data_IF_534861040521
#
_entry.id   IF_534861040521
#
_cell.length_a   1.000
_cell.length_b   1.000
_cell.length_c   1.000
_cell.angle_alpha   90.00
_cell.angle_beta   90.00
_cell.angle_gamma   90.00
#
_symmetry.space_group_name_H-M   'P 1'
#
loop_
_entity.id
_entity.type
_entity.pdbx_description
1 polymer ?
#
# COMPACT_ATOMS: atom_id res chain seq x y z
N UNK A 1 -23.14 -31.90 20.96
CA UNK A 1 -22.11 -32.66 20.87
C UNK A 1 -22.70 -34.20 20.14
N UNK A 2 -22.51 -35.26 19.59
CA UNK A 2 -23.47 -36.15 19.61
C UNK A 2 -24.12 -36.50 18.26
N UNK A 3 -24.49 -35.22 17.83
CA UNK A 3 -25.30 -35.15 16.62
C UNK A 3 -24.27 -36.00 15.42
N UNK A 4 -25.13 -36.65 14.25
CA UNK A 4 -24.28 -37.12 12.98
C UNK A 4 -24.75 -36.32 12.19
N UNK A 5 -26.50 -35.82 12.49
CA UNK A 5 -27.00 -35.21 11.19
C UNK A 5 -27.40 -34.05 11.68
N UNK A 6 -27.18 -32.75 10.81
CA UNK A 6 -28.48 -31.61 11.29
C UNK A 6 -29.18 -31.36 9.96
N UNK A 7 -30.53 -31.13 10.41
CA UNK A 7 -31.68 -30.70 9.37
C UNK A 7 -31.89 -29.18 9.69
N UNK A 8 -31.71 -28.47 8.41
CA UNK A 8 -32.13 -27.29 7.72
C UNK A 8 -33.30 -26.85 8.46
N UNK A 9 -33.54 -25.63 8.78
CA UNK A 9 -34.49 -25.34 9.71
C UNK A 9 -35.32 -25.12 8.70
N UNK A 10 -35.60 -25.12 7.49
CA UNK A 10 -36.19 -24.74 6.50
C UNK A 10 -36.66 -25.80 5.83
N UNK A 11 -36.53 -26.80 6.32
CA UNK A 11 -36.87 -28.40 6.33
C UNK A 11 -37.95 -28.77 7.12
N UNK A 12 -37.86 -28.07 7.70
CA UNK A 12 -39.28 -28.52 9.38
C UNK A 12 -40.74 -27.57 8.90
N UNK A 13 -41.59 -27.77 10.27
CA UNK A 13 -42.66 -27.28 9.64
C UNK A 13 -42.54 -25.89 11.45
N UNK A 14 -41.24 -25.61 11.39
CA UNK A 14 -40.95 -25.02 12.91
C UNK A 14 -41.22 -24.78 13.90
N UNK A 15 -41.87 -26.24 14.69
CA UNK A 15 -42.46 -26.46 15.17
C UNK A 15 -41.54 -26.41 16.87
N UNK A 16 -42.17 -25.67 17.72
CA UNK A 16 -41.54 -25.77 19.37
C UNK A 16 -41.31 -26.58 20.16
N UNK A 17 -42.39 -27.20 20.13
CA UNK A 17 -42.35 -29.06 21.00
C UNK A 17 -42.29 -30.07 20.15
N UNK A 18 -42.68 -30.14 18.91
CA UNK A 18 -42.47 -31.39 17.79
C UNK A 18 -42.52 -30.37 17.09
N UNK A 19 -41.10 -31.34 16.10
CA UNK A 19 -40.89 -30.68 14.81
C UNK A 19 -41.42 -31.55 13.69
N UNK A 20 -42.57 -31.47 12.84
CA UNK A 20 -41.92 -32.88 11.65
C UNK A 20 -41.14 -32.00 10.74
N UNK A 21 -40.45 -33.17 10.17
CA UNK A 21 -39.43 -33.04 9.09
C UNK A 21 -39.44 -33.35 7.72
N UNK A 22 -39.56 -32.68 6.93
CA UNK A 22 -40.00 -33.29 5.20
C UNK A 22 -38.96 -33.48 4.69
N UNK A 23 -37.98 -33.90 5.45
CA UNK A 23 -36.76 -34.94 4.26
C UNK A 23 -35.73 -35.56 5.17
N UNK A 24 -35.71 -36.69 5.13
CA UNK A 24 -34.59 -37.07 5.94
C UNK A 24 -33.25 -36.62 5.77
N UNK A 25 -32.22 -36.79 6.66
CA UNK A 25 -30.92 -36.30 6.28
C UNK A 25 -30.10 -37.32 6.21
N UNK A 26 -29.33 -37.93 5.32
CA UNK A 26 -27.72 -38.78 5.36
C UNK A 26 -27.20 -38.82 6.43
N UNK A 27 -26.32 -39.55 7.03
CA UNK A 27 -25.43 -39.28 8.11
C UNK A 27 -24.51 -38.67 7.84
N UNK A 28 -23.70 -37.15 8.39
CA UNK A 28 -22.94 -36.48 7.99
C UNK A 28 -23.65 -35.21 7.11
N UNK A 29 -24.80 -35.02 7.23
CA UNK A 29 -25.23 -34.11 6.40
C UNK A 29 -24.95 -32.91 7.69
N UNK A 30 -24.90 -31.64 6.94
CA UNK A 30 -24.66 -30.39 7.70
C UNK A 30 -23.63 -30.40 8.53
N UNK A 31 -22.76 -31.41 9.00
CA UNK A 31 -22.06 -31.65 10.03
C UNK A 31 -20.31 -31.43 9.50
N UNK A 32 -19.85 -30.03 9.77
CA UNK A 32 -18.34 -29.74 9.71
C UNK A 32 -17.50 -30.78 10.45
N UNK A 33 -16.74 -31.54 9.54
CA UNK A 33 -16.02 -32.36 11.14
C UNK A 33 -14.57 -31.21 10.80
N UNK A 34 -13.75 -31.60 11.56
CA UNK A 34 -12.27 -31.03 11.99
C UNK A 34 -11.61 -31.56 10.86
N UNK A 35 -11.02 -29.93 10.54
CA UNK A 35 -9.96 -29.92 9.08
C UNK A 35 -10.92 -30.08 8.00
N UNK A 36 -12.14 -30.07 8.04
CA UNK A 36 -12.56 -30.02 6.65
C UNK A 36 -12.29 -28.70 5.83
N UNK A 37 -12.40 -27.57 6.60
CA UNK A 37 -11.78 -26.43 5.68
C UNK A 37 -10.21 -26.25 5.46
N UNK A 38 -9.28 -26.16 6.58
CA UNK A 38 -7.99 -26.66 6.97
C UNK A 38 -7.58 -27.34 8.31
N UNK A 39 -6.44 -28.12 7.59
CA UNK A 39 -5.81 -29.12 8.23
C UNK A 39 -4.39 -28.83 9.04
N UNK A 40 -4.09 -29.11 10.27
CA UNK A 40 -2.73 -29.24 10.97
C UNK A 40 -1.95 -29.08 10.09
N UNK A 41 -0.93 -28.66 9.54
CA UNK A 41 0.08 -28.07 8.81
C UNK A 41 0.07 -28.05 7.24
N UNK A 42 -1.77 -27.74 6.84
CA UNK A 42 -1.77 -27.09 6.06
C UNK A 42 -1.06 -25.50 5.62
N UNK A 43 -0.35 -25.62 4.46
CA UNK A 43 -0.10 -24.04 4.14
C UNK A 43 -1.34 -23.02 3.61
N UNK A 44 -2.00 -21.77 3.87
CA UNK A 44 -2.66 -21.24 3.99
C UNK A 44 -2.30 -19.67 3.38
N UNK A 45 -1.17 -19.70 2.99
CA UNK A 45 -0.35 -18.63 2.46
C UNK A 45 0.63 -18.90 2.62
N UNK A 46 0.83 -18.23 0.76
CA UNK A 46 2.55 -18.08 0.49
C UNK A 46 3.25 -17.03 1.01
N UNK A 47 4.42 -16.85 1.05
CA UNK A 47 5.46 -15.89 1.39
C UNK A 47 5.61 -15.22 -0.10
N UNK A 48 5.45 -13.45 0.01
CA UNK A 48 4.92 -12.76 -0.54
C UNK A 48 3.71 -12.46 -0.87
N UNK A 49 2.59 -13.03 -0.25
CA UNK A 49 1.12 -12.59 -0.37
C UNK A 49 0.53 -11.46 0.09
N UNK A 50 -0.23 -10.51 -0.23
CA UNK A 50 -0.62 -9.39 0.12
C UNK A 50 -1.72 -9.61 1.21
N UNK A 51 -1.56 -9.04 2.51
CA UNK A 51 -2.32 -9.36 3.52
C UNK A 51 -3.28 -8.03 3.33
N UNK A 52 -4.27 -8.88 2.91
CA UNK A 52 -5.96 -7.98 2.53
C UNK A 52 -6.93 -8.74 3.63
N UNK A 53 -8.47 -8.09 3.37
CA UNK A 53 -9.48 -8.43 4.67
C UNK A 53 -9.04 -9.90 4.30
N UNK A 54 -9.32 -10.43 3.45
CA UNK A 54 -9.12 -12.06 3.11
C UNK A 54 -8.67 -12.81 4.59
N UNK A 55 -7.47 -12.44 4.06
CA UNK A 55 -6.15 -13.42 4.25
C UNK A 55 -5.80 -12.76 5.78
N UNK A 56 -6.53 -11.71 6.51
CA UNK A 56 -6.75 -11.26 7.46
C UNK A 56 -7.61 -11.99 8.74
N UNK A 57 -8.82 -12.22 7.54
CA UNK A 57 -9.87 -12.78 8.39
C UNK A 57 -9.61 -14.23 8.25
N UNK A 58 -8.95 -15.18 7.28
CA UNK A 58 -8.52 -16.29 7.70
C UNK A 58 -7.37 -16.90 8.39
N UNK A 59 -6.61 -15.35 8.68
CA UNK A 59 -5.09 -15.92 9.92
C UNK A 59 -6.20 -15.62 11.04
N UNK A 60 -7.05 -14.70 11.41
CA UNK A 60 -8.36 -14.57 12.79
C UNK A 60 -8.76 -15.45 13.21
N UNK A 61 -9.49 -16.37 11.80
CA UNK A 61 -10.36 -17.80 11.94
C UNK A 61 -9.73 -18.79 12.39
N UNK A 62 -8.49 -19.21 11.86
CA UNK A 62 -7.33 -20.04 12.65
C UNK A 62 -6.63 -19.63 13.88
N UNK A 63 -7.31 -18.90 14.05
CA UNK A 63 -6.34 -18.17 15.75
C UNK A 63 -4.93 -17.67 15.84
N UNK A 64 -4.79 -17.30 14.76
CA UNK A 64 -3.34 -16.16 14.63
C UNK A 64 -3.29 -14.89 15.27
N UNK A 65 -2.60 -14.74 16.34
CA UNK A 65 -2.89 -12.97 16.71
C UNK A 65 -2.25 -12.51 16.44
N UNK A 66 -0.70 -12.87 15.50
CA UNK A 66 0.08 -11.98 14.63
C UNK A 66 0.81 -12.77 13.77
N UNK A 67 1.33 -12.27 12.66
CA UNK A 67 2.31 -12.49 11.95
C UNK A 67 3.28 -11.49 11.18
N UNK A 68 4.19 -12.34 10.67
CA UNK A 68 5.49 -11.52 10.00
C UNK A 68 4.83 -11.16 9.01
N UNK A 69 5.38 -10.13 8.57
CA UNK A 69 4.90 -9.09 7.21
C UNK A 69 5.85 -7.97 7.41
N UNK A 70 6.25 -7.75 6.16
CA UNK A 70 6.73 -6.85 5.51
C UNK A 70 6.03 -5.60 5.57
N UNK A 71 6.69 -4.82 6.34
CA UNK A 71 5.60 -2.94 5.83
C UNK A 71 5.37 -2.42 4.95
N UNK A 72 4.89 -1.78 4.45
CA UNK A 72 4.35 -0.36 3.68
C UNK A 72 5.23 0.14 3.05
N UNK A 73 5.65 0.40 2.00
CA UNK A 73 7.49 1.27 1.73
C UNK A 73 7.03 2.27 2.16
N UNK A 74 7.74 2.99 2.72
CA UNK A 74 7.74 4.71 3.42
C UNK A 74 8.39 5.46 2.07
N UNK A 75 7.58 5.87 1.50
CA UNK A 75 8.23 6.99 0.29
C UNK A 75 8.45 8.69 0.25
N UNK A 76 9.04 9.16 0.37
CA UNK A 76 8.90 10.28 0.37
C UNK A 76 9.43 11.54 -1.13
N UNK A 77 7.96 12.00 -1.40
CA UNK A 77 8.17 13.05 -2.61
C UNK A 77 8.82 14.58 -2.08
N UNK A 78 9.59 14.95 -3.00
CA UNK A 78 10.61 16.71 -2.88
C UNK A 78 9.98 16.89 -4.44
N UNK A 79 9.53 17.89 -4.23
CA UNK A 79 9.53 18.84 -5.59
C UNK A 79 10.66 19.80 -5.34
N UNK A 80 11.10 20.03 -6.35
CA UNK A 80 12.16 20.86 -6.54
C UNK A 80 11.97 22.45 -7.36
N UNK A 81 11.91 23.66 -7.35
CA UNK A 81 11.76 24.58 -7.76
C UNK A 81 11.38 25.43 -6.94
N UNK A 82 11.71 26.85 -7.05
CA UNK A 82 12.00 28.36 -6.62
C UNK A 82 10.18 28.75 -6.78
N UNK A 83 10.26 28.62 -8.19
CA UNK A 83 8.64 29.18 -8.91
C UNK A 83 7.44 28.61 -7.76
N UNK A 84 7.50 27.21 -7.15
CA UNK A 84 6.20 26.28 -6.94
C UNK A 84 5.86 26.94 -5.04
N UNK A 85 4.83 27.08 -5.23
CA UNK A 85 3.66 27.31 -4.03
C UNK A 85 2.61 25.73 -3.78
N UNK A 86 2.56 25.87 -2.79
CA UNK A 86 1.48 24.83 -2.36
C UNK A 86 -0.01 25.43 -3.13
N UNK A 87 -0.76 24.58 -2.95
CA UNK A 87 -2.18 24.97 -3.88
C UNK A 87 -2.90 25.87 -2.49
N UNK A 88 -3.63 27.09 -2.82
CA UNK A 88 -4.44 28.01 -2.10
C UNK A 88 -3.37 29.00 -1.74
N UNK A 89 -2.41 29.29 -1.61
CA UNK A 89 -1.16 30.29 -1.41
C UNK A 89 -1.70 31.40 -2.52
N UNK A 90 -1.21 32.33 -2.36
CA UNK A 90 -1.60 33.53 -3.23
C UNK A 90 -0.43 33.22 -3.96
N UNK A 91 -0.28 33.07 -5.32
CA UNK A 91 0.54 33.39 -6.62
C UNK A 91 0.89 34.75 -7.01
N UNK A 92 2.41 34.65 -6.86
CA UNK A 92 2.91 35.75 -7.66
C UNK A 92 3.26 35.51 -9.66
N UNK A 93 3.42 36.82 -9.72
CA UNK A 93 4.00 36.54 -11.33
C UNK A 93 4.75 35.53 -12.20
N UNK A 94 5.92 34.90 -11.20
CA UNK A 94 6.51 34.25 -11.65
C UNK A 94 6.45 32.93 -10.84
N UNK A 95 5.12 32.62 -10.02
CA UNK A 95 5.01 31.36 -9.70
C UNK A 95 4.10 30.38 -10.27
N UNK A 96 3.88 29.00 -9.69
CA UNK A 96 2.86 28.37 -10.10
C UNK A 96 2.20 27.14 -8.80
N UNK A 97 1.65 26.77 -9.11
CA UNK A 97 0.84 25.68 -8.09
C UNK A 97 1.89 24.31 -8.33
N UNK A 98 2.05 23.63 -6.97
CA UNK A 98 2.60 22.38 -6.98
C UNK A 98 1.59 21.40 -7.13
N UNK A 99 1.50 20.84 -8.27
CA UNK A 99 0.46 19.96 -8.89
C UNK A 99 0.99 18.49 -8.57
N UNK A 100 2.73 18.47 -9.35
CA UNK A 100 3.52 17.21 -9.54
C UNK A 100 3.29 16.70 -8.00
N UNK A 101 3.72 17.17 -7.26
CA UNK A 101 3.97 16.10 -5.95
C UNK A 101 2.67 15.76 -5.33
N UNK A 102 1.55 16.39 -5.49
CA UNK A 102 0.62 15.51 -5.38
C UNK A 102 -0.50 14.68 -5.92
N UNK A 103 0.07 14.70 -7.64
CA UNK A 103 -0.71 13.82 -8.19
C UNK A 103 0.87 12.11 -7.93
N UNK A 104 2.00 12.96 -8.19
CA UNK A 104 3.01 11.33 -7.26
C UNK A 104 2.60 10.94 -6.45
N UNK A 105 2.33 12.09 -5.12
CA UNK A 105 1.85 11.31 -3.77
C UNK A 105 0.35 10.58 -3.96
N UNK A 106 -0.52 10.64 -4.60
CA UNK A 106 -1.39 10.06 -4.65
C UNK A 106 -1.46 8.80 -5.71
N UNK A 107 -0.49 8.69 -6.60
CA UNK A 107 -0.41 7.59 -7.49
C UNK A 107 0.69 6.29 -6.58
N UNK A 108 1.81 7.01 -5.67
CA UNK A 108 2.30 5.96 -4.40
C UNK A 108 1.52 5.58 -3.61
N UNK A 109 0.36 6.34 -3.54
CA UNK A 109 -0.69 5.54 -1.95
C UNK A 109 -0.97 4.99 -3.21
N UNK A 110 -2.15 4.93 -4.01
CA UNK A 110 -2.51 4.09 -5.07
C UNK A 110 -1.78 2.68 -4.76
N UNK A 111 -0.62 3.06 -5.37
CA UNK A 111 0.85 1.82 -5.50
C UNK A 111 0.88 0.85 -3.71
N UNK A 112 0.30 1.61 -2.71
CA UNK A 112 -0.37 0.82 -1.55
C UNK A 112 1.17 1.15 -0.74
N UNK A 113 1.70 2.34 -1.06
CA UNK A 113 3.15 2.81 -0.24
C UNK A 113 2.37 3.93 1.02
N UNK A 114 2.88 4.05 1.76
CA UNK A 114 3.09 4.76 2.57
C UNK A 114 3.64 6.36 2.02
N UNK A 115 2.68 7.27 1.75
CA UNK A 115 3.75 8.52 1.07
C UNK A 115 3.21 9.47 1.99
N UNK A 116 4.72 10.24 2.24
CA UNK A 116 5.13 11.59 2.41
C UNK A 116 5.61 12.57 1.63
N UNK A 117 4.69 13.93 1.77
CA UNK A 117 5.05 15.15 0.74
C UNK A 117 6.17 15.92 1.63
N UNK A 118 6.82 16.39 1.21
CA UNK A 118 7.97 17.55 1.93
C UNK A 118 7.72 18.29 0.69
N UNK A 119 7.08 19.77 1.28
CA UNK A 119 6.96 21.07 0.38
C UNK A 119 7.76 21.42 -0.96
N UNK A 120 7.36 22.55 -1.37
CA UNK A 120 8.74 22.81 -2.52
C UNK A 120 9.76 23.13 -1.48
N UNK A 121 11.00 22.63 -2.07
CA UNK A 121 12.33 22.59 -1.77
C UNK A 121 13.02 23.69 -2.81
N UNK A 122 13.71 24.90 -2.36
CA UNK A 122 13.95 25.70 -3.36
C UNK A 122 15.45 24.93 -4.54
N UNK A 123 15.28 26.03 -5.13
CA UNK A 123 16.64 25.31 -6.55
C UNK A 123 18.07 25.63 -5.78
N UNK A 124 18.59 25.40 -4.69
CA UNK A 124 19.75 25.72 -3.50
C UNK A 124 20.16 23.91 -2.88
N UNK A 125 21.63 23.99 -4.00
CA UNK A 125 22.01 22.36 -3.57
C UNK A 125 22.00 21.99 -2.36
N UNK A 126 22.38 23.07 -1.18
CA UNK A 126 22.64 22.93 0.53
C UNK A 126 21.04 22.86 0.99
N UNK A 127 20.21 23.74 0.44
CA UNK A 127 18.69 22.98 1.16
C UNK A 127 18.15 22.07 1.22
N UNK A 128 18.52 21.30 -0.26
CA UNK A 128 17.90 20.16 -1.44
C UNK A 128 18.75 18.94 -0.61
N UNK A 129 19.90 18.83 -0.69
CA UNK A 129 21.04 18.01 0.44
C UNK A 129 20.35 18.16 1.77
N UNK A 130 19.91 19.05 2.39
CA UNK A 130 19.61 18.78 3.98
C UNK A 130 18.59 18.23 4.37
N UNK A 131 17.29 18.69 3.26
CA UNK A 131 16.12 17.98 3.19
C UNK A 131 16.30 16.89 2.67
N UNK A 132 16.85 16.19 1.32
CA UNK A 132 17.29 14.54 1.36
C UNK A 132 17.85 14.33 2.83
N UNK A 133 18.97 14.48 3.22
CA UNK A 133 19.32 13.63 4.20
C UNK A 133 18.77 13.71 5.42
N UNK A 134 17.78 14.59 5.25
CA UNK A 134 16.85 14.32 6.69
C UNK A 134 15.43 13.46 6.36
N UNK A 135 15.16 13.05 4.96
CA UNK A 135 14.26 12.10 4.65
C UNK A 135 14.92 11.04 4.91
N UNK A 136 15.88 10.16 3.97
CA UNK A 136 16.75 9.44 3.78
C UNK A 136 16.30 8.42 4.93
N UNK A 137 16.21 9.02 6.53
CA UNK A 137 16.87 8.61 7.87
C UNK A 137 15.23 7.92 7.92
N UNK A 138 14.28 7.96 7.12
CA UNK A 138 13.10 7.43 7.62
C UNK A 138 12.20 6.84 6.29
N UNK A 139 13.01 7.36 4.70
CA UNK A 139 12.02 6.99 3.93
C UNK A 139 13.11 5.83 3.65
N UNK A 140 12.21 4.72 2.49
CA UNK A 140 12.87 3.41 2.15
C UNK A 140 13.22 3.43 0.65
N UNK A 141 12.34 5.12 -0.24
CA UNK A 141 12.13 5.51 -1.33
C UNK A 141 12.00 7.00 -1.24
N UNK A 142 12.81 7.57 -2.25
CA UNK A 142 12.53 9.11 -2.16
C UNK A 142 12.50 8.97 -3.42
N UNK A 143 11.39 10.20 -4.02
CA UNK A 143 10.87 10.33 -5.55
C UNK A 143 10.87 12.09 -5.43
N UNK A 144 11.78 12.54 -6.24
CA UNK A 144 11.99 14.15 -6.51
C UNK A 144 11.24 14.35 -7.91
N UNK A 145 10.74 15.20 -8.14
CA UNK A 145 10.18 16.63 -9.66
C UNK A 145 10.60 17.31 -9.43
N UNK A 146 11.54 17.76 -10.62
CA UNK A 146 12.00 18.57 -10.76
C UNK A 146 13.67 18.74 -11.12
N UNK A 147 14.33 19.69 -11.47
CA UNK A 147 15.81 19.62 -10.93
C UNK A 147 16.44 18.81 -11.96
N UNK A 148 15.34 18.34 -13.02
CA UNK A 148 16.68 17.50 -14.07
C UNK A 148 16.22 17.54 -15.41
N UNK A 149 16.60 19.44 -15.44
CA UNK A 149 16.91 19.47 -17.05
C UNK A 149 18.03 19.78 -17.14
N UNK A 150 18.40 19.82 -18.90
CA UNK A 150 19.88 19.65 -19.90
C UNK A 150 20.81 21.02 -19.01
N UNK A 151 20.63 21.22 -17.72
CA UNK A 151 21.20 22.97 -17.48
C UNK A 151 22.15 22.30 -16.67
N UNK A 152 23.37 22.97 -16.82
CA UNK A 152 24.81 22.96 -16.09
C UNK A 152 24.79 22.97 -14.88
N UNK A 153 23.71 23.62 -14.41
CA UNK A 153 23.39 23.50 -12.62
C UNK A 153 21.99 22.68 -12.27
N UNK A 154 22.15 21.42 -12.43
CA UNK A 154 21.01 20.37 -11.97
C UNK A 154 21.55 20.12 -10.43
N UNK A 155 20.79 20.99 -9.50
CA UNK A 155 21.25 20.46 -8.33
C UNK A 155 21.02 19.04 -7.82
N UNK A 156 19.70 18.72 -8.52
CA UNK A 156 19.40 17.09 -7.95
C UNK A 156 20.44 16.01 -8.73
N UNK A 157 21.26 16.47 -9.83
CA UNK A 157 22.00 15.72 -9.71
C UNK A 157 23.47 16.06 -9.42
N UNK A 158 23.80 16.69 -9.01
CA UNK A 158 25.17 16.69 -8.10
C UNK A 158 24.64 16.23 -6.79
N UNK A 159 23.85 16.88 -6.29
CA UNK A 159 24.35 16.18 -4.82
C UNK A 159 23.80 14.45 -5.00
N UNK A 160 22.62 14.23 -5.71
CA UNK A 160 22.75 12.33 -5.99
C UNK A 160 23.99 11.89 -6.32
N UNK A 161 24.89 12.26 -7.15
CA UNK A 161 26.33 11.81 -7.56
C UNK A 161 27.01 12.07 -6.49
N UNK A 162 27.30 12.87 -5.61
CA UNK A 162 27.95 13.12 -4.57
C UNK A 162 27.50 12.29 -3.52
N UNK A 163 26.45 11.40 -3.56
CA UNK A 163 25.69 10.57 -2.34
C UNK A 163 25.47 8.80 -3.05
N UNK A 164 25.67 8.74 -4.30
CA UNK A 164 25.93 7.16 -4.72
C UNK A 164 25.82 7.17 -6.23
N UNK A 165 25.52 6.02 -6.51
CA UNK A 165 25.40 5.90 -7.80
C UNK A 165 24.40 6.13 -8.48
N UNK A 166 24.18 7.23 -9.90
CA UNK A 166 23.21 7.32 -10.04
C UNK A 166 23.63 7.11 -11.70
N UNK A 167 22.19 6.40 -12.33
CA UNK A 167 22.09 6.46 -13.70
C UNK A 167 20.94 7.01 -14.12
N UNK A 168 21.46 7.88 -15.26
CA UNK A 168 20.56 8.55 -16.10
C UNK A 168 19.98 7.36 -17.49
N UNK A 169 18.40 7.62 -17.25
CA UNK A 169 18.06 6.91 -18.40
C UNK A 169 17.13 7.35 -18.82
N UNK A 170 17.28 7.39 -20.57
CA UNK A 170 15.39 7.92 -21.28
C UNK A 170 14.91 7.45 -21.47
N UNK A 171 13.41 8.05 -21.30
CA UNK A 171 12.38 7.19 -21.28
C UNK A 171 11.93 7.27 -22.97
N UNK A 172 11.30 5.98 -23.62
CA UNK A 172 10.48 6.28 -24.64
C UNK A 172 9.54 7.13 -24.41
N UNK A 173 9.46 8.35 -24.04
CA UNK A 173 7.72 8.96 -24.05
C UNK A 173 7.47 10.18 -24.32
N UNK A 174 6.83 10.83 -25.00
CA UNK A 174 6.91 12.29 -25.00
C UNK A 174 5.32 13.02 -24.75
N UNK A 175 5.27 14.30 -23.86
CA UNK A 175 6.73 14.65 -23.54
C UNK A 175 7.49 13.72 -22.08
N UNK A 176 8.74 14.06 -21.76
CA UNK A 176 9.36 13.49 -20.82
C UNK A 176 10.76 12.27 -21.04
N UNK A 177 11.15 13.25 -22.72
CA UNK A 177 12.60 12.91 -22.51
C UNK A 177 13.47 13.27 -21.80
#
# INVERSE_FOLDING_TARGET
RGADAVIPYEQTDHGNQRVEIYAAAEPGACIRRQGADVKTGDRVLEEGAVLGPREIGLLAALGAPRVKARPRPRVVVISTGSELREPGTHLDYDSINDGNSYMLAAAIRAAGAICYRVGAVDDNPKAFRKVLSEQLVRADLVVTSGGISKGDHDVVKETLSALGTVDFVEVAMQPGK
#
